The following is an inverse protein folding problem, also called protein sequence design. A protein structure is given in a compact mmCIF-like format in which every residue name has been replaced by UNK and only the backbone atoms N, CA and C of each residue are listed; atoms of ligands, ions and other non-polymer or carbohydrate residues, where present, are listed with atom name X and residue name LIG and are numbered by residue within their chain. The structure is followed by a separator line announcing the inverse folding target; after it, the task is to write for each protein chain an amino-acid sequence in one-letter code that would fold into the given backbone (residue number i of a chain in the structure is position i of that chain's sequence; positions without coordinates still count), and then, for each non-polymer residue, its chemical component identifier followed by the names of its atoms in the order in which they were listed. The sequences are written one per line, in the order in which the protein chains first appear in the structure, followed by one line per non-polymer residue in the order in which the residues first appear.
data_IF_561032468655
#
_entry.id   IF_561032468655
#
_cell.length_a   1.000
_cell.length_b   1.000
_cell.length_c   1.000
_cell.angle_alpha   90.00
_cell.angle_beta   90.00
_cell.angle_gamma   90.00
#
_symmetry.space_group_name_H-M   'P 1'
#
loop_
_entity.id
_entity.type
_entity.pdbx_description
1 polymer ?
#
# COMPACT_ATOMS: atom_id res chain seq x y z
N UNK A 1 27.64 40.90 21.73
CA UNK A 1 27.92 42.01 20.68
C UNK A 1 28.59 41.36 19.94
N UNK A 2 27.96 42.50 18.26
CA UNK A 2 28.20 42.12 16.96
C UNK A 2 27.26 40.66 16.56
N UNK A 3 25.84 41.32 15.58
CA UNK A 3 25.57 41.82 14.31
C UNK A 3 25.55 40.91 13.28
N UNK A 4 24.87 40.57 12.64
CA UNK A 4 24.25 40.87 11.67
C UNK A 4 22.99 40.76 11.49
N UNK A 5 22.72 42.62 10.77
CA UNK A 5 21.17 42.78 10.40
C UNK A 5 20.66 42.53 9.33
N UNK A 6 19.09 42.06 9.17
CA UNK A 6 18.49 42.39 7.84
C UNK A 6 18.63 42.09 6.86
N UNK A 7 18.02 41.96 5.28
CA UNK A 7 16.52 42.56 5.01
C UNK A 7 16.61 41.35 4.08
N UNK A 8 15.07 41.11 3.93
CA UNK A 8 14.11 41.04 3.15
C UNK A 8 14.25 40.55 1.60
N UNK A 9 13.53 39.56 1.13
CA UNK A 9 12.83 39.33 0.05
C UNK A 9 11.84 38.59 -0.03
N UNK A 10 10.48 39.29 1.10
CA UNK A 10 9.22 39.03 0.73
C UNK A 10 8.65 39.77 -0.83
N UNK A 11 8.77 39.40 -2.10
CA UNK A 11 8.19 39.20 -2.78
C UNK A 11 7.04 38.25 -3.13
N UNK A 12 5.62 38.97 -3.04
CA UNK A 12 5.12 38.05 -2.83
C UNK A 12 4.81 37.76 -4.51
N UNK A 13 4.38 35.77 -4.95
CA UNK A 13 3.28 35.60 -5.64
C UNK A 13 2.05 35.12 -4.70
N UNK A 14 1.49 36.39 -3.89
CA UNK A 14 -0.22 35.62 -4.06
C UNK A 14 -0.25 36.50 -5.27
N UNK A 15 -0.76 35.86 -6.04
CA UNK A 15 -1.81 35.83 -7.58
C UNK A 15 -3.16 35.72 -6.90
N UNK A 16 -3.45 36.54 -6.93
CA UNK A 16 -5.09 36.59 -6.08
C UNK A 16 -5.84 36.00 -6.83
N UNK A 17 -6.55 34.78 -5.64
CA UNK A 17 -7.64 34.23 -5.88
C UNK A 17 -8.77 34.97 -6.48
N UNK A 18 -8.85 35.70 -7.69
CA UNK A 18 -9.99 36.06 -8.09
C UNK A 18 -10.49 34.51 -8.19
N UNK A 19 -12.06 34.37 -7.87
CA UNK A 19 -13.11 33.01 -7.91
C UNK A 19 -12.79 33.48 -9.30
N UNK A 20 -12.27 32.78 -10.11
CA UNK A 20 -11.97 32.07 -11.46
C UNK A 20 -12.07 31.22 -11.49
N UNK A 21 -12.79 30.37 -12.66
CA UNK A 21 -13.06 28.92 -12.79
C UNK A 21 -11.62 28.23 -12.93
N UNK A 22 -12.09 26.90 -12.14
CA UNK A 22 -10.65 26.12 -11.79
C UNK A 22 -9.87 25.73 -13.35
N UNK A 23 -8.60 25.99 -13.15
CA UNK A 23 -8.05 25.68 -14.53
C UNK A 23 -8.37 24.55 -15.47
N UNK A 24 -8.85 23.19 -14.79
CA UNK A 24 -9.13 21.99 -15.35
C UNK A 24 -10.53 22.15 -16.00
N UNK A 25 -11.72 23.19 -15.50
CA UNK A 25 -12.80 23.46 -16.52
C UNK A 25 -13.08 23.85 -17.40
N UNK A 26 -11.51 24.64 -18.36
CA UNK A 26 -11.47 25.29 -19.41
C UNK A 26 -10.37 24.71 -20.02
N UNK A 27 -9.78 23.76 -19.13
CA UNK A 27 -8.19 22.87 -19.90
C UNK A 27 -8.98 22.91 -21.70
N UNK A 28 -8.08 23.33 -22.62
CA UNK A 28 -7.79 23.06 -24.13
C UNK A 28 -6.79 22.58 -24.29
N UNK A 29 -7.04 20.97 -24.76
CA UNK A 29 -5.38 20.32 -25.09
C UNK A 29 -5.21 20.95 -26.26
N UNK A 30 -3.61 21.28 -26.45
CA UNK A 30 -3.32 21.76 -27.63
C UNK A 30 -2.71 20.27 -28.40
N UNK A 31 -3.95 19.83 -29.07
CA UNK A 31 -3.94 18.85 -30.21
C UNK A 31 -2.57 19.10 -31.10
N UNK A 32 -2.07 20.12 -31.17
CA UNK A 32 -0.68 20.22 -31.67
C UNK A 32 0.33 19.12 -31.51
N UNK A 33 0.47 19.29 -29.80
CA UNK A 33 1.74 18.83 -29.29
C UNK A 33 0.85 17.49 -29.34
N UNK A 34 -0.27 16.71 -29.95
CA UNK A 34 -0.01 15.36 -29.87
C UNK A 34 0.71 14.36 -30.87
N UNK A 35 1.39 13.27 -30.47
CA UNK A 35 1.86 12.38 -31.85
C UNK A 35 1.09 12.15 -33.00
N UNK A 36 1.61 12.42 -34.28
CA UNK A 36 0.54 11.97 -35.11
C UNK A 36 -0.16 11.03 -35.48
N UNK A 37 0.25 9.71 -35.04
CA UNK A 37 -0.67 8.84 -34.85
C UNK A 37 -1.87 8.79 -34.24
N UNK A 38 -1.69 9.73 -33.06
CA UNK A 38 -3.20 10.18 -32.80
C UNK A 38 -4.26 11.35 -33.18
N UNK A 39 -3.47 11.82 -33.78
CA UNK A 39 -3.96 12.84 -34.22
C UNK A 39 -4.40 12.64 -36.00
N UNK A 40 -4.22 11.03 -36.36
CA UNK A 40 -4.56 10.11 -37.33
C UNK A 40 -6.23 9.29 -37.11
N UNK A 41 -5.54 9.33 -35.97
CA UNK A 41 -6.93 7.87 -35.12
C UNK A 41 -7.95 9.27 -34.81
N UNK A 42 -7.63 9.95 -34.88
CA UNK A 42 -8.71 10.75 -34.09
C UNK A 42 -9.66 11.56 -35.26
N UNK A 43 -8.72 11.40 -36.30
CA UNK A 43 -9.69 11.93 -37.52
C UNK A 43 -10.39 11.02 -38.41
N UNK A 44 -9.88 9.60 -38.31
CA UNK A 44 -10.51 8.54 -38.55
C UNK A 44 -11.37 7.99 -37.88
N UNK A 45 -11.74 8.40 -36.59
CA UNK A 45 -12.46 7.70 -35.89
C UNK A 45 -12.24 6.42 -35.01
N UNK A 46 -10.95 5.87 -34.70
CA UNK A 46 -10.39 4.68 -35.03
C UNK A 46 -9.89 4.74 -33.50
N UNK A 47 -9.74 3.33 -32.69
CA UNK A 47 -9.51 2.81 -31.81
C UNK A 47 -7.88 2.74 -31.79
N UNK A 48 -7.36 3.53 -30.83
CA UNK A 48 -5.42 4.08 -31.05
C UNK A 48 -4.90 2.34 -30.54
N UNK A 49 -3.58 2.21 -31.16
CA UNK A 49 -2.78 1.35 -29.85
C UNK A 49 -2.51 1.30 -29.11
N UNK A 50 -2.03 0.25 -28.40
CA UNK A 50 -1.15 0.49 -27.03
C UNK A 50 -0.05 1.32 -26.54
N UNK A 51 0.55 1.40 -27.99
CA UNK A 51 1.81 2.25 -27.84
C UNK A 51 1.29 3.65 -28.21
N UNK A 52 0.97 4.04 -29.45
CA UNK A 52 0.50 5.03 -29.53
C UNK A 52 -0.62 5.92 -27.86
N UNK A 53 -1.96 5.03 -27.52
CA UNK A 53 -1.94 5.38 -26.40
C UNK A 53 -1.19 5.70 -25.03
N UNK A 54 -0.69 5.15 -25.23
CA UNK A 54 0.36 5.21 -23.57
C UNK A 54 1.43 6.78 -24.29
N UNK A 55 1.43 7.19 -25.46
CA UNK A 55 2.52 8.62 -25.70
C UNK A 55 1.59 9.37 -25.92
N UNK A 56 0.16 9.41 -26.21
CA UNK A 56 -1.17 10.29 -26.04
C UNK A 56 -1.15 10.51 -24.30
N UNK A 57 -1.08 9.71 -23.82
CA UNK A 57 -1.13 9.84 -21.86
C UNK A 57 -0.13 10.38 -21.57
N UNK A 58 1.12 10.39 -22.32
CA UNK A 58 2.34 11.11 -21.74
C UNK A 58 2.39 12.67 -22.15
N UNK A 59 2.18 12.85 -23.26
CA UNK A 59 1.73 14.33 -24.08
C UNK A 59 0.51 14.88 -22.80
N UNK A 60 -0.44 14.38 -22.49
CA UNK A 60 -1.65 14.75 -21.90
C UNK A 60 -0.59 15.50 -20.72
N UNK A 61 -0.45 14.61 -19.97
CA UNK A 61 0.42 14.25 -18.27
C UNK A 61 1.27 15.90 -18.70
N UNK A 62 2.06 15.52 -19.86
CA UNK A 62 3.15 16.98 -19.62
C UNK A 62 1.79 17.91 -20.00
N UNK A 63 1.39 17.79 -20.64
CA UNK A 63 0.29 19.58 -20.53
C UNK A 63 -0.27 20.35 -19.00
N UNK A 64 -1.09 18.64 -18.22
CA UNK A 64 -1.37 19.33 -17.49
C UNK A 64 -0.36 19.39 -15.91
N UNK A 65 0.75 19.29 -16.17
CA UNK A 65 2.05 19.42 -15.16
C UNK A 65 2.37 21.01 -15.20
N UNK A 66 1.90 21.36 -16.37
CA UNK A 66 2.23 22.51 -16.23
C UNK A 66 1.10 24.00 -16.04
N UNK A 67 -0.01 23.21 -15.77
CA UNK A 67 -1.19 23.91 -14.45
C UNK A 67 -0.93 23.98 -12.73
N UNK A 68 -0.82 22.39 -13.19
CA UNK A 68 -1.02 21.72 -11.48
C UNK A 68 0.47 20.45 -11.62
N UNK A 69 1.36 20.66 -10.73
CA UNK A 69 2.93 19.48 -10.25
C UNK A 69 2.07 18.70 -9.76
N UNK A 70 0.74 18.19 -9.32
CA UNK A 70 0.29 16.97 -8.64
C UNK A 70 -1.56 16.92 -8.74
N UNK A 71 -1.53 16.84 -9.63
CA UNK A 71 -3.60 17.26 -10.04
C UNK A 71 -3.87 16.00 -9.18
N UNK A 72 -5.04 16.21 -8.71
CA UNK A 72 -5.94 15.01 -8.03
C UNK A 72 -6.46 14.30 -8.79
N UNK A 73 -6.93 12.96 -8.68
CA UNK A 73 -7.56 11.81 -9.23
C UNK A 73 -9.30 12.81 -10.07
N UNK A 74 -9.70 13.78 -8.92
CA UNK A 74 -11.24 14.45 -9.52
C UNK A 74 -10.85 15.39 -10.63
N UNK A 75 -9.48 15.88 -10.44
CA UNK A 75 -8.72 17.26 -11.85
C UNK A 75 -8.64 16.16 -12.94
N UNK A 76 -7.99 15.03 -12.43
CA UNK A 76 -7.79 14.34 -13.96
C UNK A 76 -9.04 13.70 -14.56
N UNK A 77 -10.10 13.30 -13.56
CA UNK A 77 -11.11 12.97 -14.18
C UNK A 77 -11.93 14.13 -15.11
N UNK A 78 -11.96 15.35 -14.60
CA UNK A 78 -12.49 16.30 -15.19
C UNK A 78 -11.77 16.60 -17.06
N UNK A 79 -10.20 16.35 -16.71
CA UNK A 79 -9.96 16.61 -17.92
C UNK A 79 -10.07 15.10 -18.98
N UNK A 80 -9.94 13.78 -18.46
CA UNK A 80 -10.44 12.94 -19.17
C UNK A 80 -11.90 13.04 -19.47
N UNK A 81 -12.47 13.35 -18.88
CA UNK A 81 -14.01 13.30 -19.47
C UNK A 81 -14.32 14.38 -20.61
N UNK A 82 -13.47 15.79 -21.00
CA UNK A 82 -13.38 16.39 -21.71
C UNK A 82 -13.32 15.82 -22.95
N UNK A 83 -11.32 15.17 -22.76
CA UNK A 83 -11.64 14.16 -23.89
C UNK A 83 -12.15 13.19 -24.75
N UNK A 84 -13.16 12.69 -23.58
CA UNK A 84 -14.19 11.46 -24.14
C UNK A 84 -14.95 12.21 -24.71
N UNK A 85 -15.47 13.28 -24.39
CA UNK A 85 -16.73 14.00 -24.77
C UNK A 85 -16.55 14.89 -26.03
N UNK A 86 -15.27 14.96 -26.50
CA UNK A 86 -14.50 15.48 -27.57
C UNK A 86 -14.75 14.20 -28.81
N UNK A 87 -14.00 13.19 -28.17
CA UNK A 87 -13.54 11.99 -29.15
C UNK A 87 -14.13 10.37 -28.60
N UNK A 88 -15.30 10.47 -28.32
CA UNK A 88 -15.78 9.09 -27.47
C UNK A 88 -15.35 7.77 -27.95
N UNK A 89 -15.50 7.63 -29.55
CA UNK A 89 -15.12 6.21 -30.47
C UNK A 89 -13.87 6.04 -29.95
N UNK A 90 -12.62 7.11 -30.03
CA UNK A 90 -11.53 6.75 -30.09
C UNK A 90 -10.95 6.23 -28.30
N UNK A 91 -11.64 6.69 -27.27
CA UNK A 91 -11.07 7.22 -25.83
C UNK A 91 -12.16 6.39 -24.59
N UNK A 92 -13.09 6.07 -25.37
CA UNK A 92 -14.00 5.55 -24.44
C UNK A 92 -13.94 4.06 -23.85
N UNK A 93 -14.03 3.88 -22.55
CA UNK A 93 -14.60 2.36 -22.49
C UNK A 93 -15.69 1.76 -22.86
N UNK A 94 -15.78 1.00 -23.80
CA UNK A 94 -16.91 0.20 -24.55
C UNK A 94 -17.08 -0.89 -23.93
N UNK A 95 -18.05 -1.88 -24.08
CA UNK A 95 -18.18 -2.84 -24.12
C UNK A 95 -18.18 -3.46 -24.78
N UNK A 96 -18.69 -4.82 -25.31
CA UNK A 96 -18.33 -5.66 -26.52
C UNK A 96 -19.55 -5.18 -27.40
N UNK A 97 -20.45 -5.21 -26.55
CA UNK A 97 -22.25 -4.66 -27.28
C UNK A 97 -22.24 -3.35 -27.98
N UNK A 98 -21.15 -2.76 -27.55
CA UNK A 98 -21.10 -0.88 -27.86
C UNK A 98 -21.62 -0.48 -26.75
N UNK A 99 -22.24 -0.81 -26.12
CA UNK A 99 -22.40 0.32 -24.61
C UNK A 99 -21.15 0.59 -23.78
N UNK A 100 -21.26 2.13 -23.37
CA UNK A 100 -20.25 2.56 -22.65
C UNK A 100 -20.48 2.22 -21.22
N UNK A 101 -19.69 1.49 -20.57
CA UNK A 101 -19.07 1.44 -19.58
C UNK A 101 -18.63 2.27 -18.62
N UNK A 102 -20.14 2.57 -17.86
CA UNK A 102 -19.66 3.79 -16.47
C UNK A 102 -19.77 5.11 -17.36
N UNK A 103 -19.26 6.54 -16.73
CA UNK A 103 -19.01 7.11 -17.64
C UNK A 103 -17.74 7.11 -19.12
N UNK A 104 -17.33 6.18 -19.14
CA UNK A 104 -16.45 5.56 -20.26
C UNK A 104 -15.14 5.70 -19.78
N UNK A 105 -14.43 6.66 -18.52
CA UNK A 105 -13.84 6.63 -18.49
C UNK A 105 -12.76 6.20 -18.10
N UNK A 106 -12.49 5.04 -17.18
CA UNK A 106 -12.01 4.64 -16.05
C UNK A 106 -10.62 3.92 -16.62
N UNK A 107 -10.28 3.28 -17.77
CA UNK A 107 -8.98 2.74 -18.26
C UNK A 107 -8.30 4.16 -18.46
N UNK A 108 -8.89 5.16 -18.95
CA UNK A 108 -8.04 6.43 -19.78
C UNK A 108 -7.55 7.40 -18.49
N UNK A 109 -8.18 7.40 -17.11
CA UNK A 109 -8.45 8.35 -16.16
C UNK A 109 -6.97 7.74 -15.16
N UNK A 110 -7.09 6.22 -15.50
CA UNK A 110 -6.21 5.10 -14.48
C UNK A 110 -4.79 5.33 -15.27
N UNK A 111 -4.31 4.91 -16.32
CA UNK A 111 -3.31 5.33 -17.56
C UNK A 111 -3.08 6.70 -16.81
N UNK A 112 -3.63 7.37 -16.81
CA UNK A 112 -2.69 9.38 -16.38
C UNK A 112 -3.04 9.45 -14.96
N UNK A 113 -3.34 9.04 -14.25
CA UNK A 113 -3.39 9.07 -12.93
C UNK A 113 -1.94 8.46 -12.66
N UNK A 114 -1.85 6.83 -13.15
CA UNK A 114 -0.50 6.52 -13.11
C UNK A 114 0.71 7.36 -13.19
N UNK A 115 0.75 7.77 -14.58
CA UNK A 115 1.65 9.13 -15.35
C UNK A 115 2.00 10.02 -14.61
N UNK A 116 1.05 10.76 -13.90
CA UNK A 116 1.28 11.49 -12.95
C UNK A 116 2.52 10.81 -11.72
N UNK A 117 1.50 9.80 -11.44
CA UNK A 117 2.28 9.63 -9.93
C UNK A 117 3.86 9.53 -10.12
N UNK A 118 4.05 8.80 -11.21
CA UNK A 118 5.60 8.32 -11.78
C UNK A 118 6.73 9.05 -12.22
N UNK A 119 5.58 10.68 -12.54
CA UNK A 119 6.62 11.77 -12.71
C UNK A 119 6.79 12.71 -11.57
N UNK A 120 5.79 12.57 -10.44
CA UNK A 120 6.37 12.88 -8.92
C UNK A 120 7.02 11.78 -8.71
N UNK A 121 7.40 10.84 -8.67
CA UNK A 121 8.23 9.93 -8.06
C UNK A 121 9.29 10.23 -7.35
N UNK A 122 9.77 11.23 -7.74
CA UNK A 122 11.11 12.02 -7.14
C UNK A 122 10.78 12.96 -6.17
N UNK A 123 9.61 13.47 -6.72
CA UNK A 123 9.52 14.59 -5.67
C UNK A 123 8.78 14.80 -4.30
N UNK A 124 9.68 14.56 -3.08
CA UNK A 124 10.01 14.77 -2.21
C UNK A 124 8.67 15.80 -1.14
N UNK A 125 8.57 16.99 -1.85
CA UNK A 125 7.57 17.77 -1.53
C UNK A 125 6.56 17.69 -1.51
N UNK A 126 6.29 17.73 -3.17
CA UNK A 126 4.70 17.17 -3.45
C UNK A 126 4.42 15.92 -2.79
N UNK A 127 4.53 15.06 -1.70
CA UNK A 127 4.66 13.72 -1.57
C UNK A 127 3.59 13.64 -0.36
N UNK A 128 3.42 14.58 0.48
CA UNK A 128 2.05 15.09 1.38
C UNK A 128 0.98 15.09 1.14
N UNK A 129 0.86 13.48 1.01
CA UNK A 129 -0.53 13.13 0.60
C UNK A 129 -1.13 14.08 1.54
N UNK A 130 -2.09 14.69 2.00
CA UNK A 130 -2.90 15.30 2.88
C UNK A 130 -3.00 14.33 4.20
N UNK A 131 -2.65 14.88 5.39
CA UNK A 131 -3.41 13.90 6.43
C UNK A 131 -4.61 13.97 6.21
N UNK A 132 -4.96 13.02 6.47
CA UNK A 132 -6.64 12.48 6.46
C UNK A 132 -6.94 13.34 7.38
N UNK A 133 -7.88 14.15 7.38
CA UNK A 133 -8.72 14.92 8.08
C UNK A 133 -9.33 14.23 9.14
N UNK A 134 -8.65 13.88 10.89
CA UNK A 134 -9.65 13.28 11.38
C UNK A 134 -11.18 13.51 10.68
N UNK A 135 -11.88 12.47 11.01
CA UNK A 135 -13.34 12.35 10.40
C UNK A 135 -13.42 12.77 11.94
N UNK A 136 -14.47 13.59 12.65
CA UNK A 136 -15.13 14.17 13.57
C UNK A 136 -15.71 13.37 14.26
N UNK A 137 -14.77 12.77 15.21
CA UNK A 137 -15.54 11.72 16.09
C UNK A 137 -14.71 12.15 17.45
N UNK A 138 -15.70 12.81 18.44
CA UNK A 138 -15.43 13.03 20.05
C UNK A 138 -14.59 12.32 20.66
N UNK A 139 -13.31 13.44 20.72
CA UNK A 139 -12.38 12.87 22.01
C UNK A 139 -13.13 11.05 22.90
N UNK A 140 -12.48 10.12 22.64
CA UNK A 140 -13.40 8.97 23.90
C UNK A 140 -12.03 8.89 24.78
N UNK A 141 -12.72 9.75 26.06
CA UNK A 141 -11.77 9.81 27.29
C UNK A 141 -11.22 8.44 27.51
N UNK A 142 -10.37 7.49 26.84
CA UNK A 142 -10.23 6.26 26.77
C UNK A 142 -9.52 5.68 25.68
N UNK A 143 -7.97 5.72 25.98
CA UNK A 143 -6.73 4.92 25.14
C UNK A 143 -6.68 5.72 23.59
N UNK A 144 -5.65 6.21 23.61
CA UNK A 144 -4.26 5.45 22.21
C UNK A 144 -3.63 7.31 21.48
N UNK A 145 -2.45 7.01 21.55
CA UNK A 145 -1.74 7.95 20.65
C UNK A 145 -1.90 8.35 19.80
N UNK A 146 -2.49 9.71 19.28
CA UNK A 146 -2.48 10.14 18.60
C UNK A 146 -2.22 9.89 16.63
N UNK A 147 -2.79 9.71 15.91
CA UNK A 147 -2.53 9.19 14.54
C UNK A 147 -1.71 9.75 14.10
N UNK A 148 -0.82 9.45 13.61
CA UNK A 148 0.15 10.29 12.53
C UNK A 148 0.37 10.40 11.17
N UNK A 149 0.69 11.15 11.09
CA UNK A 149 1.10 10.96 9.40
C UNK A 149 1.15 9.78 8.75
N UNK A 150 0.88 9.59 7.48
CA UNK A 150 0.84 8.37 6.90
C UNK A 150 2.22 8.45 5.90
N UNK A 151 3.77 7.60 6.49
CA UNK A 151 4.36 7.60 5.57
C UNK A 151 4.42 6.79 3.55
N UNK A 152 5.57 6.50 2.94
CA UNK A 152 5.20 6.11 1.59
C UNK A 152 4.65 4.11 1.94
N UNK A 153 5.04 3.72 2.86
CA UNK A 153 4.63 2.26 3.21
C UNK A 153 3.63 2.56 3.72
N UNK A 154 2.70 3.24 4.17
CA UNK A 154 1.80 3.16 5.02
C UNK A 154 1.55 3.10 6.59
N UNK A 155 2.82 2.92 7.39
CA UNK A 155 2.95 3.47 8.83
C UNK A 155 2.56 5.03 9.14
N UNK A 156 1.96 5.05 9.87
CA UNK A 156 1.06 6.05 10.71
C UNK A 156 2.29 6.53 12.13
N UNK A 157 2.99 5.36 12.81
CA UNK A 157 3.79 5.53 13.56
C UNK A 157 5.30 5.21 13.61
N UNK A 158 5.95 5.39 12.18
CA UNK A 158 7.21 4.42 12.41
C UNK A 158 8.35 4.89 13.20
N UNK A 159 8.57 6.11 13.70
CA UNK A 159 9.72 6.79 14.65
C UNK A 159 8.33 7.74 15.45
N UNK A 160 7.95 7.18 16.61
CA UNK A 160 7.52 8.08 17.21
C UNK A 160 8.90 8.80 18.43
N UNK A 161 8.53 10.28 18.83
CA UNK A 161 9.20 10.88 19.89
C UNK A 161 8.84 11.09 21.15
N UNK A 162 7.61 10.91 20.96
CA UNK A 162 6.72 11.43 22.30
C UNK A 162 7.07 10.10 22.99
N UNK A 163 7.70 10.24 24.31
CA UNK A 163 7.03 9.25 24.86
C UNK A 163 5.91 8.90 26.27
N UNK A 164 5.05 7.95 26.36
CA UNK A 164 3.74 7.82 26.68
C UNK A 164 3.96 8.57 28.15
N UNK A 165 2.45 9.50 28.04
CA UNK A 165 2.58 10.05 29.70
C UNK A 165 2.71 9.32 30.84
N UNK A 166 3.29 9.82 31.52
CA UNK A 166 3.95 9.65 33.09
C UNK A 166 4.62 8.22 32.88
N UNK A 167 5.60 8.08 31.39
CA UNK A 167 6.73 7.48 31.31
C UNK A 167 7.86 7.91 31.52
N UNK A 168 8.98 7.85 31.52
CA UNK A 168 10.38 8.15 31.13
C UNK A 168 11.42 7.03 30.17
N UNK A 169 12.59 7.31 30.32
CA UNK A 169 13.29 6.40 29.46
C UNK A 169 13.78 5.34 30.07
N UNK A 170 14.24 5.75 31.59
CA UNK A 170 14.50 4.88 32.63
C UNK A 170 13.27 3.66 33.22
N UNK A 171 11.96 4.11 32.79
CA UNK A 171 10.84 3.24 33.15
C UNK A 171 10.59 2.57 32.53
N UNK A 172 10.99 2.82 31.17
CA UNK A 172 10.50 2.02 29.48
C UNK A 172 11.49 1.08 30.04
N UNK A 173 12.72 1.20 30.08
CA UNK A 173 13.54 0.08 30.19
C UNK A 173 13.79 -0.89 31.36
N UNK A 174 12.68 0.09 32.25
CA UNK A 174 12.71 -1.02 33.74
C UNK A 174 11.17 -2.09 32.94
N UNK A 175 10.63 -1.23 31.78
CA UNK A 175 9.43 -2.41 31.19
C UNK A 175 10.09 -3.32 30.57
N UNK A 176 11.13 -2.49 29.91
CA UNK A 176 11.90 -4.09 28.86
C UNK A 176 12.33 -4.73 29.99
N UNK A 177 13.07 -4.48 30.85
CA UNK A 177 13.69 -5.76 31.44
C UNK A 177 12.54 -6.83 32.25
N UNK A 178 11.26 -5.98 32.89
CA UNK A 178 10.32 -7.07 33.24
C UNK A 178 9.52 -7.97 32.04
N UNK A 179 9.75 -7.51 30.72
CA UNK A 179 9.30 -8.28 29.64
C UNK A 179 10.09 -9.69 29.47
N UNK A 180 11.20 -8.85 29.85
CA UNK A 180 12.74 -10.32 29.65
C UNK A 180 12.07 -11.11 30.56
N UNK A 181 12.17 -10.79 31.91
CA UNK A 181 11.67 -11.58 32.84
C UNK A 181 10.05 -12.43 32.51
N UNK A 182 9.22 -11.76 31.86
CA UNK A 182 8.67 -12.65 32.16
C UNK A 182 8.06 -13.59 30.63
N UNK A 183 9.74 -13.31 29.95
CA UNK A 183 9.65 -14.33 28.84
C UNK A 183 10.69 -15.92 29.34
N UNK A 184 11.34 -15.03 29.96
CA UNK A 184 12.54 -16.69 31.06
C UNK A 184 11.91 -17.06 31.46
N UNK A 185 10.66 -16.38 32.17
CA UNK A 185 10.07 -17.65 33.42
C UNK A 185 9.06 -18.46 32.75
N UNK A 186 7.95 -18.01 31.66
CA UNK A 186 7.07 -18.49 30.79
C UNK A 186 7.07 -18.79 29.53
N UNK A 187 8.27 -18.01 28.72
CA UNK A 187 8.47 -18.59 27.48
C UNK A 187 7.39 -17.39 26.74
N UNK A 188 6.99 -17.94 25.66
CA UNK A 188 5.79 -17.56 24.77
C UNK A 188 4.60 -17.08 25.57
N UNK A 189 4.08 -18.24 26.65
CA UNK A 189 3.02 -18.31 27.66
C UNK A 189 2.62 -17.26 28.17
N UNK A 190 3.82 -16.31 28.50
CA UNK A 190 3.47 -14.97 28.85
C UNK A 190 3.48 -14.15 28.12
N UNK A 191 2.89 -14.48 26.42
CA UNK A 191 2.42 -13.23 25.81
C UNK A 191 1.04 -11.92 26.30
N UNK A 192 0.22 -12.55 26.78
CA UNK A 192 -1.37 -11.59 27.26
C UNK A 192 -0.50 -10.98 28.15
N UNK A 193 0.06 -11.20 29.10
CA UNK A 193 0.90 -10.35 30.44
C UNK A 193 1.37 -9.21 29.78
N UNK A 194 2.93 -9.75 29.06
CA UNK A 194 3.02 -8.60 28.04
C UNK A 194 2.85 -7.69 26.90
N UNK A 195 1.23 -7.84 26.92
CA UNK A 195 0.80 -7.10 25.48
C UNK A 195 0.42 -5.77 26.17
N UNK A 196 0.20 -5.21 27.29
CA UNK A 196 0.29 -4.00 27.87
C UNK A 196 1.89 -3.20 27.57
N UNK A 197 2.24 -4.10 28.37
CA UNK A 197 3.71 -4.06 28.19
C UNK A 197 4.37 -3.48 27.08
N UNK A 198 4.32 -4.49 26.01
CA UNK A 198 4.37 -3.77 24.63
C UNK A 198 3.87 -2.93 24.03
N UNK A 199 2.99 -2.19 24.13
CA UNK A 199 1.95 -1.55 23.84
C UNK A 199 2.93 -0.27 24.04
N UNK A 200 3.55 0.03 25.69
CA UNK A 200 3.99 1.27 26.64
C UNK A 200 5.72 0.98 25.49
N UNK A 201 6.08 0.28 25.99
CA UNK A 201 7.63 0.12 24.88
C UNK A 201 7.57 0.16 23.56
N UNK A 202 6.49 0.29 22.95
CA UNK A 202 6.58 0.78 21.80
C UNK A 202 7.73 1.45 20.77
N UNK A 203 7.56 2.90 21.88
CA UNK A 203 8.58 3.68 21.24
C UNK A 203 10.03 3.53 20.89
N UNK A 204 10.23 2.94 22.09
CA UNK A 204 11.65 2.18 22.20
C UNK A 204 12.11 0.56 21.68
N UNK A 205 10.74 0.31 21.19
CA UNK A 205 11.03 -1.17 20.29
C UNK A 205 11.41 -0.57 18.74
N UNK A 206 10.66 0.39 18.65
CA UNK A 206 11.01 1.51 16.93
C UNK A 206 12.24 1.92 16.48
N UNK A 207 12.71 2.49 17.89
CA UNK A 207 14.24 3.19 18.00
C UNK A 207 14.84 1.97 17.66
N UNK A 208 15.20 1.04 18.07
CA UNK A 208 15.60 -0.16 18.14
C UNK A 208 16.01 -0.80 17.39
N UNK A 209 14.63 -1.13 16.19
CA UNK A 209 14.07 -1.37 14.96
C UNK A 209 14.42 -0.62 13.77
N UNK A 210 14.73 0.54 14.10
CA UNK A 210 15.37 1.68 13.44
C UNK A 210 16.23 1.80 13.24
N UNK A 211 17.23 0.97 14.06
CA UNK A 211 18.58 1.85 14.25
C UNK A 211 19.41 1.13 13.10
N UNK A 212 20.50 2.25 13.08
CA UNK A 212 21.57 1.76 11.95
C UNK A 212 22.75 1.57 12.47
N UNK A 213 23.75 0.00 11.72
CA UNK A 213 23.06 -0.92 11.22
C UNK A 213 21.69 -1.40 11.85
N UNK A 214 20.54 -2.05 10.98
CA UNK A 214 19.77 -2.74 11.41
C UNK A 214 19.70 -3.98 12.60
N UNK A 215 19.34 -4.47 13.50
CA UNK A 215 19.88 -5.18 14.47
C UNK A 215 19.67 -6.43 13.70
N UNK A 216 20.30 -7.49 13.79
CA UNK A 216 20.17 -8.83 13.73
C UNK A 216 18.79 -9.56 14.04
N UNK A 217 18.21 -10.29 13.14
CA UNK A 217 16.99 -10.77 13.73
C UNK A 217 16.75 -11.54 15.10
N UNK A 218 18.16 -12.11 15.01
CA UNK A 218 19.09 -13.22 15.96
C UNK A 218 18.55 -12.57 17.51
N UNK A 219 19.24 -11.53 17.58
CA UNK A 219 19.56 -10.74 18.47
C UNK A 219 18.12 -10.15 18.72
N UNK A 220 17.34 -9.43 17.89
CA UNK A 220 16.01 -9.15 18.11
C UNK A 220 15.11 -9.93 18.71
N UNK A 221 15.35 -11.36 18.20
CA UNK A 221 14.55 -12.29 19.07
C UNK A 221 15.29 -12.76 20.76
N UNK A 222 16.39 -11.92 21.09
CA UNK A 222 16.53 -11.94 22.55
C UNK A 222 16.35 -10.72 23.28
N UNK A 223 16.50 -9.73 22.78
CA UNK A 223 15.95 -8.28 22.69
C UNK A 223 14.64 -7.81 23.26
N UNK A 224 13.83 -8.81 22.18
CA UNK A 224 12.23 -8.29 21.88
C UNK A 224 11.13 -9.55 21.45
N UNK A 225 11.79 -10.77 22.51
CA UNK A 225 11.12 -11.92 22.09
C UNK A 225 9.46 -12.44 21.84
N UNK A 226 8.58 -11.18 22.57
CA UNK A 226 7.34 -10.72 22.30
C UNK A 226 7.04 -10.53 21.00
N UNK A 227 7.95 -9.70 20.58
CA UNK A 227 7.79 -9.20 18.98
C UNK A 227 7.39 -10.47 18.10
N UNK A 228 7.72 -11.77 18.28
CA UNK A 228 7.57 -12.93 18.01
C UNK A 228 6.70 -13.50 17.95
N UNK A 229 5.78 -13.07 19.02
CA UNK A 229 4.26 -13.74 19.49
C UNK A 229 3.46 -13.32 18.37
N UNK A 230 2.11 -14.12 18.31
CA UNK A 230 1.19 -13.36 17.41
C UNK A 230 0.58 -11.98 17.39
N UNK A 231 0.65 -11.95 19.07
CA UNK A 231 -0.45 -10.91 19.47
C UNK A 231 0.78 -10.12 19.44
N UNK A 232 1.90 -10.06 20.13
CA UNK A 232 2.77 -8.92 20.29
C UNK A 232 3.19 -8.06 18.14
N UNK A 233 3.18 -9.51 17.39
CA UNK A 233 3.47 -8.89 16.07
C UNK A 233 2.27 -8.32 15.55
N UNK A 234 0.62 -8.70 15.80
CA UNK A 234 -0.29 -8.03 15.10
C UNK A 234 -0.45 -6.70 15.89
N UNK A 235 -0.49 -6.56 16.94
CA UNK A 235 -0.54 -5.82 18.27
C UNK A 235 0.72 -4.05 17.24
N UNK A 236 2.10 -4.98 17.48
CA UNK A 236 2.68 -3.93 16.86
C UNK A 236 2.43 -3.65 15.14
N UNK A 237 2.41 -4.23 14.77
CA UNK A 237 1.90 -4.04 13.29
C UNK A 237 0.59 -2.96 13.33
N UNK A 238 -0.43 -3.13 14.05
CA UNK A 238 -1.92 -2.79 14.08
C UNK A 238 -0.99 -1.00 14.69
N UNK A 239 -0.08 -0.86 15.86
CA UNK A 239 0.24 0.62 15.91
C UNK A 239 1.12 1.29 14.71
N UNK A 240 1.95 0.53 14.14
CA UNK A 240 2.41 0.48 13.01
C UNK A 240 1.64 1.49 11.85
N UNK A 241 0.53 0.46 11.59
CA UNK A 241 -0.24 1.31 10.25
C UNK A 241 -1.99 1.57 10.74
N UNK A 242 -2.30 1.33 11.64
CA UNK A 242 -3.68 1.54 11.90
C UNK A 242 -4.40 0.89 11.35
N UNK A 243 -3.99 -0.36 10.76
CA UNK A 243 -4.70 -1.76 10.62
C UNK A 243 -4.70 -2.42 11.65
N UNK A 244 -5.86 -3.35 11.74
CA UNK A 244 -6.14 -4.78 12.52
C UNK A 244 -5.99 -5.29 11.47
N UNK A 245 -4.50 -5.71 10.89
CA UNK A 245 -4.46 -6.75 9.94
C UNK A 245 -5.10 -8.02 9.83
N UNK A 246 -5.13 -9.03 10.97
CA UNK A 246 -5.97 -9.96 11.23
C UNK A 246 -7.73 -9.97 10.81
N UNK A 247 -8.12 -8.94 10.86
CA UNK A 247 -9.75 -8.67 11.24
C UNK A 247 -9.91 -7.92 9.17
N UNK A 248 -9.09 -7.29 9.34
CA UNK A 248 -8.90 -6.80 7.71
C UNK A 248 -8.95 -8.10 6.45
N UNK A 249 -7.98 -8.61 7.07
CA UNK A 249 -7.33 -9.75 5.81
C UNK A 249 -8.86 -11.01 5.90
N UNK A 250 -9.52 -11.08 6.84
CA UNK A 250 -10.73 -12.09 6.88
C UNK A 250 -12.01 -11.22 5.85
N UNK A 251 -11.91 -10.15 6.40
CA UNK A 251 -13.16 -9.36 5.67
C UNK A 251 -13.28 -9.51 4.09
N UNK A 252 -11.44 -8.95 3.92
CA UNK A 252 -11.19 -8.97 2.66
C UNK A 252 -11.76 -10.56 1.22
N UNK A 253 -10.76 -11.61 2.45
CA UNK A 253 -11.33 -12.70 1.83
C UNK A 253 -12.40 -13.17 1.95
N UNK A 254 -13.58 -12.80 3.02
CA UNK A 254 -14.95 -12.78 2.72
C UNK A 254 -15.33 -12.05 1.37
N UNK A 255 -15.28 -10.66 1.56
CA UNK A 255 -15.53 -10.03 0.33
C UNK A 255 -15.18 -10.44 -0.72
N UNK A 256 -13.62 -10.38 -0.92
CA UNK A 256 -12.98 -10.61 -2.39
C UNK A 256 -12.70 -12.39 -2.22
N UNK A 257 -12.73 -12.83 -2.11
CA UNK A 257 -12.22 -14.38 -2.06
C UNK A 257 -13.17 -15.24 -2.75
N UNK A 258 -14.60 -15.05 -2.53
CA UNK A 258 -15.45 -15.50 -3.50
C UNK A 258 -15.63 -14.63 -5.03
N UNK A 259 -14.76 -13.77 -4.72
CA UNK A 259 -14.91 -12.85 -6.38
C UNK A 259 -13.86 -13.28 -7.25
N UNK A 260 -12.76 -13.81 -6.49
CA UNK A 260 -11.76 -15.13 -7.19
C UNK A 260 -11.43 -16.05 -7.17
N UNK A 261 -12.49 -16.93 -6.58
CA UNK A 261 -13.11 -18.19 -6.93
C UNK A 261 -13.83 -17.88 -8.20
N UNK A 262 -14.90 -17.50 -8.56
CA UNK A 262 -15.65 -17.04 -9.44
C UNK A 262 -14.90 -17.06 -10.82
N UNK A 263 -13.97 -15.86 -10.68
CA UNK A 263 -13.22 -15.18 -11.84
C UNK A 263 -12.27 -16.95 -12.20
N UNK A 264 -11.85 -16.95 -11.06
CA UNK A 264 -10.76 -18.49 -11.82
C UNK A 264 -11.53 -19.41 -12.20
N UNK A 265 -12.92 -20.26 -11.79
CA UNK A 265 -14.29 -20.89 -12.80
C UNK A 265 -14.48 -20.46 -13.99
N UNK A 266 -14.80 -19.09 -14.00
CA UNK A 266 -15.05 -18.23 -15.42
C UNK A 266 -13.80 -18.69 -16.40
N UNK A 267 -12.83 -17.85 -15.25
CA UNK A 267 -11.58 -18.23 -16.81
C UNK A 267 -11.98 -19.23 -17.81
N UNK A 268 -11.99 -20.90 -16.85
CA UNK A 268 -11.23 -21.60 -17.58
C UNK A 268 -9.63 -21.92 -17.59
N UNK A 269 -9.18 -21.04 -16.19
CA UNK A 269 -7.62 -21.19 -16.65
C UNK A 269 -7.11 -22.15 -16.67
N UNK A 270 -5.91 -22.60 -17.34
CA UNK A 270 -4.83 -24.22 -17.23
C UNK A 270 -4.84 -24.52 -16.19
N UNK A 271 -4.78 -26.22 -16.36
CA UNK A 271 -4.50 -27.60 -15.73
C UNK A 271 -4.41 -27.24 -14.17
N UNK A 272 -3.23 -26.46 -13.84
CA UNK A 272 -3.28 -25.92 -12.40
C UNK A 272 -4.23 -25.16 -11.65
N UNK A 273 -5.14 -24.84 -12.05
CA UNK A 273 -6.23 -23.58 -11.48
C UNK A 273 -7.53 -25.06 -11.46
N UNK A 274 -7.31 -25.33 -12.45
CA UNK A 274 -8.43 -27.17 -12.27
C UNK A 274 -8.42 -27.42 -11.08
N UNK A 275 -7.54 -28.11 -11.23
CA UNK A 275 -6.14 -29.19 -9.84
C UNK A 275 -7.03 -28.23 -8.64
N UNK A 276 -6.26 -27.01 -8.68
CA UNK A 276 -6.94 -26.13 -6.99
C UNK A 276 -8.25 -26.53 -6.86
N UNK A 277 -9.07 -26.00 -7.72
CA UNK A 277 -10.28 -25.97 -7.93
C UNK A 277 -11.11 -27.31 -7.06
N UNK A 278 -10.73 -28.02 -8.07
CA UNK A 278 -11.19 -29.53 -7.20
C UNK A 278 -10.94 -30.07 -5.76
N UNK A 279 -9.44 -29.56 -5.73
CA UNK A 279 -9.13 -29.83 -3.85
C UNK A 279 -9.66 -29.42 -3.20
N UNK A 280 -10.66 -28.33 -3.49
CA UNK A 280 -11.28 -27.49 -2.68
C UNK A 280 -12.73 -27.41 -2.99
N UNK A 281 -13.14 -28.31 -3.37
CA UNK A 281 -14.93 -28.20 -3.79
C UNK A 281 -15.58 -28.58 -2.65
N UNK A 282 -14.97 -29.40 -1.13
CA UNK A 282 -15.60 -29.60 0.26
C UNK A 282 -15.97 -28.02 0.62
N UNK A 283 -17.18 -27.53 1.39
CA UNK A 283 -17.26 -26.86 2.30
C UNK A 283 -16.78 -26.67 3.36
N UNK A 284 -15.68 -27.59 3.72
CA UNK A 284 -14.81 -27.62 5.11
C UNK A 284 -13.67 -27.26 4.84
N UNK A 285 -13.01 -27.26 3.34
CA UNK A 285 -11.78 -26.40 3.20
C UNK A 285 -11.66 -25.20 3.43
N UNK A 286 -10.40 -25.22 3.81
CA UNK A 286 -9.79 -23.44 4.01
C UNK A 286 -9.75 -22.59 2.83
N UNK A 287 -10.25 -22.18 2.81
CA UNK A 287 -10.83 -20.70 1.64
C UNK A 287 -9.65 -19.85 1.37
N UNK A 288 -9.27 -19.62 2.70
CA UNK A 288 -7.98 -18.08 2.54
C UNK A 288 -6.92 -19.23 1.48
N UNK A 289 -6.52 -20.98 2.11
CA UNK A 289 -5.46 -22.05 1.42
C UNK A 289 -6.36 -21.68 0.03
N UNK A 290 -7.31 -21.68 -0.38
CA UNK A 290 -7.98 -22.00 -1.58
C UNK A 290 -7.55 -20.87 -2.75
N UNK A 291 -7.65 -19.79 -1.62
CA UNK A 291 -7.93 -18.10 -2.67
C UNK A 291 -6.31 -18.28 -2.83
N UNK A 292 -5.26 -18.18 -2.19
CA UNK A 292 -3.69 -18.15 -2.11
C UNK A 292 -3.33 -19.23 -3.32
N UNK A 293 -3.55 -20.18 -3.06
CA UNK A 293 -3.39 -21.15 -4.22
C UNK A 293 -3.71 -21.01 -5.59
N UNK A 294 -5.09 -20.53 -5.49
CA UNK A 294 -5.57 -20.25 -7.09
C UNK A 294 -5.12 -19.25 -7.26
N UNK A 295 -4.54 -17.95 -6.65
CA UNK A 295 -4.18 -16.79 -6.88
C UNK A 295 -2.34 -17.02 -7.75
N UNK A 296 -1.60 -17.73 -7.06
CA UNK A 296 -0.33 -18.48 -7.38
C UNK A 296 -0.24 -19.41 -8.67
N UNK A 297 -1.46 -20.45 -8.69
CA UNK A 297 -1.57 -21.21 -10.09
C UNK A 297 -2.35 -20.15 -11.73
N UNK A 298 -2.56 -19.27 -10.89
CA UNK A 298 -2.79 -18.05 -12.12
C UNK A 298 -2.14 -17.36 -12.49
N UNK A 299 -1.17 -16.63 -11.66
CA UNK A 299 -0.18 -16.35 -12.00
C UNK A 299 1.40 -17.48 -12.50
N UNK A 300 0.65 -18.24 -12.15
CA UNK A 300 2.38 -19.37 -12.42
C UNK A 300 3.10 -19.43 -11.89
N UNK A 301 3.19 -19.26 -10.54
CA UNK A 301 4.23 -19.22 -9.36
C UNK A 301 3.95 -20.74 -9.22
N UNK A 302 5.57 -21.15 -8.84
CA UNK A 302 5.45 -22.60 -8.75
C UNK A 302 5.08 -22.80 -7.10
N UNK A 303 4.81 -23.79 -7.21
CA UNK A 303 3.89 -24.19 -5.55
C UNK A 303 4.74 -24.05 -4.12
N UNK A 304 6.18 -24.11 -4.65
CA UNK A 304 7.12 -23.72 -3.31
C UNK A 304 7.45 -22.20 -3.48
N UNK A 305 6.74 -21.31 -4.34
CA UNK A 305 6.89 -19.99 -4.11
C UNK A 305 6.79 -19.03 -3.13
N UNK A 306 5.69 -19.37 -2.38
CA UNK A 306 5.41 -19.17 -0.85
C UNK A 306 5.28 -20.49 0.48
N UNK A 307 5.26 -20.69 0.10
CA UNK A 307 5.16 -22.44 0.86
C UNK A 307 6.45 -23.66 0.46
N UNK A 308 7.41 -23.67 1.39
CA UNK A 308 8.37 -24.96 1.40
C UNK A 308 7.48 -25.76 2.04
N UNK A 309 7.46 -27.06 2.16
CA UNK A 309 7.20 -28.30 2.64
C UNK A 309 8.31 -28.74 2.77
N UNK A 310 8.37 -29.21 4.43
CA UNK A 310 9.84 -29.99 4.50
C UNK A 310 9.43 -31.05 5.45
N UNK A 311 10.30 -31.97 5.67
CA UNK A 311 9.66 -32.74 6.30
C UNK A 311 9.66 -33.06 8.36
N UNK A 312 8.43 -33.30 8.71
CA UNK A 312 7.56 -33.40 10.09
C UNK A 312 8.91 -33.20 10.80
N UNK A 313 9.75 -33.77 10.80
CA UNK A 313 11.12 -33.77 12.32
C UNK A 313 12.38 -32.57 11.81
N UNK A 314 11.95 -31.75 10.24
CA UNK A 314 13.12 -31.23 10.14
C UNK A 314 13.27 -29.46 10.91
N UNK A 315 14.72 -29.70 11.49
CA UNK A 315 14.83 -28.41 12.45
C UNK A 315 15.03 -27.23 11.31
N UNK A 316 15.54 -25.91 12.17
CA UNK A 316 16.26 -24.82 11.24
C UNK A 316 17.49 -25.05 10.77
N UNK A 317 18.11 -25.78 11.41
CA UNK A 317 19.31 -26.22 10.95
C UNK A 317 19.57 -26.85 10.00
N UNK A 318 18.54 -27.91 9.86
CA UNK A 318 18.60 -29.11 8.83
C UNK A 318 18.37 -28.59 7.50
N UNK A 319 16.92 -27.19 7.47
CA UNK A 319 16.77 -26.78 6.69
C UNK A 319 18.07 -25.84 6.13
N UNK A 320 18.47 -24.93 6.91
CA UNK A 320 19.71 -24.08 6.04
C UNK A 320 21.14 -25.34 5.91
N UNK A 321 20.79 -26.40 6.06
CA UNK A 321 22.58 -27.05 5.45
C UNK A 321 21.75 -27.70 4.38
N UNK A 322 20.08 -27.98 4.16
CA UNK A 322 19.80 -28.94 3.03
C UNK A 322 19.16 -28.13 1.70
N UNK A 323 18.52 -26.74 2.44
CA UNK A 323 17.77 -25.58 1.44
C UNK A 323 18.59 -24.91 0.95
N UNK A 324 18.82 -24.89 0.18
CA UNK A 324 18.82 -23.33 -0.38
C UNK A 324 18.06 -22.12 -0.16
N UNK A 325 17.81 -21.59 0.82
CA UNK A 325 16.48 -20.53 0.53
C UNK A 325 17.02 -19.48 -0.28
N UNK A 326 16.22 -18.86 -1.18
CA UNK A 326 15.94 -17.78 -2.00
C UNK A 326 16.08 -16.52 -1.10
N UNK A 327 16.42 -15.43 -1.57
CA UNK A 327 16.27 -14.35 -0.66
C UNK A 327 14.52 -13.45 -0.66
N UNK A 328 13.81 -14.33 -1.41
CA UNK A 328 12.19 -13.52 -1.16
C UNK A 328 11.38 -14.75 0.07
N UNK A 329 11.30 -13.73 0.70
CA UNK A 329 10.69 -14.96 2.25
C UNK A 329 9.84 -15.88 2.02
N UNK A 330 9.97 -17.11 2.41
CA UNK A 330 8.96 -18.38 2.15
C UNK A 330 8.38 -18.30 3.70
N UNK A 331 7.32 -19.23 3.89
CA UNK A 331 6.80 -20.25 4.71
C UNK A 331 7.30 -21.75 4.91
N UNK A 332 8.15 -21.76 5.72
CA UNK A 332 8.51 -23.35 6.14
C UNK A 332 7.31 -24.08 7.19
N UNK A 333 6.78 -25.07 6.22
CA UNK A 333 5.78 -25.68 6.73
C UNK A 333 5.93 -26.88 6.77
N UNK A 334 6.29 -27.71 8.26
CA UNK A 334 6.49 -28.94 8.21
C UNK A 334 5.32 -29.89 8.02
N UNK A 335 5.21 -30.50 7.10
CA UNK A 335 4.73 -31.59 6.39
C UNK A 335 4.47 -32.73 6.75
#
# INVERSE_FOLDING_TARGET
VLYIKMTVLTTAFFCGYKLGRPWHADFQFNWARMPAAIRRAIANKTRQSPGDRKDMVKAVVDQMLEHEPNPTRAICHSVVRSIIRSHPECFADVAKNGDVLGDGCYSLLQQIKTRVEYKNRNNTLGRRRRERRPRSEVPDEGRAMQRGPVDQYGCVRWGPLEIPPGETEASLDGIKHHLLDIYSKEGMSGAERADPLMEKTYIIQRRYLNSVPPPAIAVLKEEWPFLFSPRGFFSHFTLLTDIPILTKFREALDRKGNTIMRFCQEVKCHQRVKSVLTCFEHEDSDKAACILLLVMAYFKEPKDAIVLEVDTCATATDIKSTITLTSTPRLIVQG
#
